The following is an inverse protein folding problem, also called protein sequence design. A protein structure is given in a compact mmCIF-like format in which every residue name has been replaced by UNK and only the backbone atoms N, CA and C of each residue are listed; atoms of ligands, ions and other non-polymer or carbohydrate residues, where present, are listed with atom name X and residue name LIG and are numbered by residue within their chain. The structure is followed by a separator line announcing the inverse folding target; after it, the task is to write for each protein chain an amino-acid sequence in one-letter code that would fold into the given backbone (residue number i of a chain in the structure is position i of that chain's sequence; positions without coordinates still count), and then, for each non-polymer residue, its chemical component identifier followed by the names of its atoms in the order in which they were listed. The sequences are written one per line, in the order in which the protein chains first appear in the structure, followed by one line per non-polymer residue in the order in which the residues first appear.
data_IF_493660812605
#
_entry.id   IF_493660812605
#
_cell.length_a   1.000
_cell.length_b   1.000
_cell.length_c   1.000
_cell.angle_alpha   90.00
_cell.angle_beta   90.00
_cell.angle_gamma   90.00
#
_symmetry.space_group_name_H-M   'P 1'
#
loop_
_entity.id
_entity.type
_entity.pdbx_description
1 polymer ?
#
# COMPACT_ATOMS: atom_id res chain seq x y z
N UNK A 1 -6.61 -11.90 -14.73
CA UNK A 1 -5.45 -13.05 -14.51
C UNK A 1 -5.67 -13.91 -13.20
N UNK A 2 -5.09 -15.19 -13.51
CA UNK A 2 -5.11 -16.48 -12.55
C UNK A 2 -4.24 -16.07 -11.20
N UNK A 3 -4.26 -16.16 -10.28
CA UNK A 3 -3.50 -15.74 -8.96
C UNK A 3 -2.52 -17.36 -8.85
N UNK A 4 -3.13 -18.14 -9.27
CA UNK A 4 -2.22 -19.53 -9.29
C UNK A 4 -1.21 -19.27 -10.56
N UNK A 5 -1.02 -18.48 -11.21
CA UNK A 5 0.06 -18.77 -11.82
C UNK A 5 1.08 -17.64 -11.64
N UNK A 6 0.68 -17.15 -10.56
CA UNK A 6 2.04 -15.95 -10.17
C UNK A 6 2.88 -16.29 -9.77
N UNK A 7 3.79 -15.64 -10.39
CA UNK A 7 5.70 -15.65 -9.84
C UNK A 7 5.59 -15.47 -8.25
N UNK A 8 4.47 -16.09 -7.61
CA UNK A 8 4.92 -15.58 -5.37
C UNK A 8 5.33 -17.07 -5.12
N UNK A 9 5.64 -16.58 -3.84
CA UNK A 9 6.00 -17.35 -2.74
C UNK A 9 4.50 -18.65 -2.47
N UNK A 10 4.71 -19.68 -2.56
CA UNK A 10 3.70 -20.59 -1.95
C UNK A 10 2.54 -20.32 -0.86
N UNK A 11 3.13 -19.67 -0.09
CA UNK A 11 2.09 -19.26 1.42
C UNK A 11 1.18 -18.47 0.67
N UNK A 12 1.90 -17.35 0.00
CA UNK A 12 0.51 -16.43 -0.41
C UNK A 12 -0.53 -17.35 -1.46
N UNK A 13 0.19 -17.88 -2.82
CA UNK A 13 -0.90 -18.79 -3.85
C UNK A 13 -2.05 -19.86 -2.76
N UNK A 14 -1.15 -20.64 -1.70
CA UNK A 14 -1.89 -21.21 -0.91
C UNK A 14 -3.22 -20.39 -0.38
N UNK A 15 -2.53 -19.59 0.52
CA UNK A 15 -3.72 -18.55 1.46
C UNK A 15 -5.09 -17.82 0.21
N UNK A 16 -4.92 -17.81 -0.68
CA UNK A 16 -5.53 -16.83 -2.05
C UNK A 16 -6.09 -17.51 -3.00
N UNK A 17 -6.04 -19.34 -2.98
CA UNK A 17 -5.96 -20.18 -3.81
C UNK A 17 -7.52 -20.04 -3.71
N UNK A 18 -8.25 -19.18 -2.86
CA UNK A 18 -9.74 -19.84 -2.45
C UNK A 18 -10.05 -18.47 -4.10
N UNK A 19 -9.38 -17.34 -4.39
CA UNK A 19 -10.00 -16.23 -5.61
C UNK A 19 -9.28 -16.70 -6.50
N UNK A 20 -10.07 -17.14 -7.29
CA UNK A 20 -9.42 -17.92 -8.98
C UNK A 20 -9.07 -16.61 -9.85
N UNK A 21 -9.20 -15.58 -9.69
CA UNK A 21 -9.18 -14.14 -10.62
C UNK A 21 -8.80 -13.10 -9.73
N UNK A 22 -7.95 -12.87 -10.26
CA UNK A 22 -8.12 -11.06 -9.94
C UNK A 22 -8.74 -10.12 -10.55
N UNK A 23 -8.98 -8.84 -9.50
CA UNK A 23 -10.10 -8.04 -10.19
C UNK A 23 -9.41 -6.93 -11.31
N UNK A 24 -10.13 -6.13 -11.75
CA UNK A 24 -9.24 -5.17 -13.10
C UNK A 24 -8.34 -4.77 -12.84
N UNK A 25 -8.40 -3.88 -11.88
CA UNK A 25 -7.46 -3.55 -10.91
C UNK A 25 -6.30 -3.80 -10.56
N UNK A 26 -5.74 -5.33 -9.65
CA UNK A 26 -5.01 -6.12 -10.05
C UNK A 26 -4.07 -6.63 -10.77
N UNK A 27 -5.05 -7.22 -11.91
CA UNK A 27 -4.83 -7.16 -12.89
C UNK A 27 -3.58 -6.44 -14.05
N UNK A 28 -4.08 -5.40 -13.50
CA UNK A 28 -3.67 -4.28 -14.28
C UNK A 28 -2.37 -3.86 -13.35
N UNK A 29 -2.54 -3.84 -12.27
CA UNK A 29 -0.83 -3.49 -11.45
C UNK A 29 0.09 -4.16 -11.98
N UNK A 30 -0.05 -5.72 -11.88
CA UNK A 30 0.64 -6.40 -12.65
C UNK A 30 1.24 -6.48 -13.61
N UNK A 31 0.32 -6.38 -14.93
CA UNK A 31 0.89 -6.22 -15.99
C UNK A 31 1.64 -4.73 -16.42
N UNK A 32 1.29 -3.61 -15.37
CA UNK A 32 2.56 -2.71 -14.74
C UNK A 32 3.86 -2.98 -14.31
N UNK A 33 4.04 -3.63 -14.40
CA UNK A 33 5.39 -4.39 -13.45
C UNK A 33 4.91 -4.75 -11.84
N UNK A 34 4.43 -4.61 -11.41
CA UNK A 34 4.23 -4.96 -10.13
C UNK A 34 5.33 -5.87 -9.35
N UNK A 35 5.29 -7.29 -10.29
CA UNK A 35 6.37 -8.25 -9.54
C UNK A 35 7.96 -8.05 -10.36
N UNK A 36 7.78 -6.98 -11.30
CA UNK A 36 9.11 -6.89 -11.69
C UNK A 36 9.69 -5.48 -11.13
N UNK A 37 9.12 -5.12 -10.10
CA UNK A 37 9.81 -3.97 -8.45
C UNK A 37 9.58 -2.97 -9.68
N UNK A 38 8.87 -2.14 -10.41
CA UNK A 38 8.18 -1.24 -10.61
C UNK A 38 7.43 -0.25 -9.49
N UNK A 39 8.14 0.91 -9.64
CA UNK A 39 7.07 1.60 -8.57
C UNK A 39 5.56 2.33 -9.08
N UNK A 40 4.54 1.96 -8.44
CA UNK A 40 3.03 1.69 -9.06
C UNK A 40 2.24 2.97 -8.50
N UNK A 41 1.79 3.68 -8.97
CA UNK A 41 0.60 4.54 -7.84
C UNK A 41 -1.28 4.06 -8.15
N UNK A 42 -1.10 3.25 -7.43
CA UNK A 42 -2.95 2.60 -7.81
C UNK A 42 -4.12 3.78 -7.36
N UNK A 43 -4.81 4.07 -7.95
CA UNK A 43 -5.97 5.07 -7.87
C UNK A 43 -7.32 4.34 -8.48
N UNK A 44 -7.72 3.50 -7.31
CA UNK A 44 -9.28 2.80 -7.80
C UNK A 44 -9.99 3.39 -6.45
N UNK A 45 -11.33 3.16 -6.39
CA UNK A 45 -12.73 2.73 -5.46
C UNK A 45 -11.96 1.96 -3.86
N UNK A 46 -12.22 2.26 -2.80
CA UNK A 46 -12.13 1.29 -1.76
C UNK A 46 -13.46 0.50 -2.39
N UNK A 47 -13.02 -1.23 -1.74
CA UNK A 47 -13.11 -2.48 -2.04
C UNK A 47 -12.64 -2.82 -3.34
N UNK A 48 -12.07 -2.11 -4.47
CA UNK A 48 -11.57 -2.50 -5.55
C UNK A 48 -10.52 -3.71 -5.13
N UNK A 49 -9.96 -4.05 -3.88
CA UNK A 49 -9.17 -4.56 -3.75
C UNK A 49 -7.45 -4.25 -3.97
N UNK A 50 -7.06 -2.86 -3.46
CA UNK A 50 -5.97 -2.03 -3.62
C UNK A 50 -4.93 -3.24 -2.28
N UNK A 51 -5.76 -3.31 -1.27
CA UNK A 51 -4.56 -4.83 -0.06
C UNK A 51 -4.06 -5.58 -1.14
N UNK A 52 -4.90 -6.24 -1.85
CA UNK A 52 -3.76 -7.47 -2.18
C UNK A 52 -2.54 -7.24 -3.23
N UNK A 53 -2.59 -6.36 -3.99
CA UNK A 53 -1.43 -5.25 -4.57
C UNK A 53 -0.82 -4.83 -4.08
N UNK A 54 -0.93 -4.40 -2.55
CA UNK A 54 0.44 -4.43 -1.23
C UNK A 54 0.72 -5.99 -0.95
N UNK A 55 0.02 -6.99 -0.96
CA UNK A 55 0.20 -8.26 -0.22
C UNK A 55 1.12 -8.65 -1.45
N UNK A 56 1.07 -8.48 -2.42
CA UNK A 56 1.37 -8.97 -3.51
C UNK A 56 3.15 -8.38 -3.57
N UNK A 57 2.76 -7.20 -4.21
CA UNK A 57 4.24 -6.67 -3.49
C UNK A 57 5.63 -6.97 -2.63
N UNK A 58 4.59 -7.23 -1.66
CA UNK A 58 4.98 -7.65 -0.15
C UNK A 58 5.84 -9.12 -0.18
N UNK A 59 5.06 -9.83 -0.59
CA UNK A 59 5.09 -11.36 -0.98
C UNK A 59 6.28 -11.46 -2.15
N UNK A 60 6.49 -10.49 -3.12
CA UNK A 60 7.18 -10.44 -3.81
C UNK A 60 8.95 -9.90 -3.47
N UNK A 61 9.11 -9.18 -2.57
CA UNK A 61 9.93 -8.68 -1.51
C UNK A 61 10.80 -9.44 -0.86
N UNK A 62 9.80 -10.49 0.25
CA UNK A 62 10.03 -11.67 1.09
C UNK A 62 11.11 -12.17 0.67
N UNK A 63 12.72 -12.43 1.43
CA UNK A 63 13.85 -12.94 0.90
C UNK A 63 14.82 -12.02 0.15
N UNK A 64 14.51 -11.15 -0.34
CA UNK A 64 15.45 -10.03 -0.89
C UNK A 64 15.54 -9.11 -0.04
N UNK A 65 14.94 -8.65 0.73
CA UNK A 65 14.66 -7.10 1.55
C UNK A 65 13.78 -6.82 2.30
N UNK A 66 13.53 -5.66 2.75
CA UNK A 66 12.40 -5.34 3.80
C UNK A 66 11.40 -4.54 3.00
N UNK A 67 10.27 -4.81 3.40
CA UNK A 67 9.21 -3.59 3.21
C UNK A 67 8.93 -3.17 4.39
N UNK A 68 8.44 -1.87 3.98
CA UNK A 68 7.45 -1.37 4.77
C UNK A 68 5.75 -0.78 4.23
N UNK A 69 5.26 -0.27 5.39
CA UNK A 69 3.68 -0.06 4.95
C UNK A 69 3.30 0.81 5.77
N UNK A 70 3.22 2.05 5.29
CA UNK A 70 2.94 3.07 5.56
C UNK A 70 1.52 2.92 5.95
N UNK A 71 1.29 3.64 7.28
CA UNK A 71 -0.20 4.10 7.31
C UNK A 71 -0.76 5.00 8.18
N UNK A 72 -1.79 5.96 7.48
CA UNK A 72 -1.95 7.16 7.97
C UNK A 72 -2.55 7.38 9.52
N UNK A 73 -3.12 6.11 9.57
CA UNK A 73 -3.48 6.28 11.40
C UNK A 73 -2.98 4.91 12.03
N UNK A 74 -2.99 5.23 13.52
CA UNK A 74 -2.33 4.24 14.50
C UNK A 74 -3.45 3.02 14.53
N UNK A 75 -4.45 2.83 14.23
CA UNK A 75 -5.81 2.43 14.19
C UNK A 75 -5.43 1.68 12.81
N UNK A 76 -5.45 1.84 11.88
CA UNK A 76 -5.15 1.17 10.57
C UNK A 76 -3.51 0.43 10.47
N UNK A 77 -2.83 0.98 11.10
CA UNK A 77 -1.63 0.14 11.08
C UNK A 77 -2.00 -1.07 12.11
N UNK A 78 -2.37 -0.86 13.20
CA UNK A 78 -2.52 -2.27 14.06
C UNK A 78 -3.74 -3.10 13.09
N UNK A 79 -4.93 -2.85 12.31
CA UNK A 79 -5.26 -3.81 11.37
C UNK A 79 -4.29 -4.23 10.82
N UNK A 80 -3.50 -3.67 9.60
CA UNK A 80 -2.87 -4.33 8.96
C UNK A 80 -1.57 -4.95 9.57
N UNK A 81 -1.16 -4.92 10.72
CA UNK A 81 -0.43 -5.61 11.21
C UNK A 81 -0.72 -7.18 11.71
N UNK A 82 -1.62 -6.80 12.14
CA UNK A 82 -3.14 -8.29 12.65
C UNK A 82 -2.60 -8.71 11.54
N UNK A 83 -2.95 -8.46 10.39
CA UNK A 83 -3.84 -9.04 9.25
C UNK A 83 -2.63 -9.61 8.57
N UNK A 84 -0.95 -8.90 8.44
CA UNK A 84 -0.41 -9.16 7.63
C UNK A 84 0.73 -10.55 8.92
N UNK A 85 0.60 -10.17 10.22
CA UNK A 85 1.07 -10.99 11.60
C UNK A 85 0.63 -12.48 11.17
N UNK A 86 -1.11 -12.55 10.85
CA UNK A 86 -1.63 -14.05 10.56
C UNK A 86 -1.04 -14.26 9.14
N UNK A 87 -0.90 -13.58 8.38
CA UNK A 87 -0.70 -13.84 7.27
C UNK A 87 0.95 -15.00 7.26
N UNK A 88 1.71 -14.67 7.97
CA UNK A 88 2.82 -14.50 7.86
C UNK A 88 3.93 -15.58 9.29
N UNK A 89 2.24 -16.12 9.76
CA UNK A 89 2.74 -16.98 11.51
C UNK A 89 3.09 -17.93 10.96
N UNK A 90 3.18 -18.75 9.61
CA UNK A 90 3.62 -20.07 9.18
C UNK A 90 4.70 -20.00 8.05
N UNK A 91 5.09 -18.90 8.63
CA UNK A 91 6.35 -18.56 7.62
C UNK A 91 7.84 -18.20 8.34
N UNK A 92 8.76 -18.06 8.07
CA UNK A 92 9.96 -17.67 8.20
C UNK A 92 10.08 -16.39 8.63
N UNK A 93 9.29 -15.28 8.06
CA UNK A 93 9.37 -13.82 7.82
C UNK A 93 8.70 -13.22 9.22
N UNK A 94 9.61 -12.02 9.93
CA UNK A 94 8.89 -11.46 10.87
C UNK A 94 8.01 -10.26 10.51
N UNK A 95 6.58 -9.92 11.25
CA UNK A 95 6.66 -8.98 11.21
C UNK A 95 6.41 -7.79 12.40
N UNK A 96 6.85 -6.72 12.17
CA UNK A 96 6.57 -5.63 13.90
C UNK A 96 5.93 -4.01 13.16
N UNK A 97 5.49 -3.84 14.35
CA UNK A 97 4.99 -2.52 14.36
C UNK A 97 5.44 -1.65 15.14
N UNK A 98 5.49 -0.64 14.38
CA UNK A 98 5.83 0.97 15.31
C UNK A 98 5.24 2.06 14.82
N UNK A 99 4.18 2.30 16.09
CA UNK A 99 3.08 3.03 15.59
C UNK A 99 3.11 4.66 16.55
N UNK A 100 3.94 4.82 17.82
CA UNK A 100 3.99 5.30 18.92
C UNK A 100 5.08 6.72 18.81
N UNK A 101 4.81 7.61 19.48
CA UNK A 101 5.42 8.58 19.38
C UNK A 101 6.64 8.79 20.24
N UNK A 102 7.53 7.81 20.57
CA UNK A 102 8.34 7.62 21.18
C UNK A 102 9.95 7.78 20.50
N UNK A 103 10.61 9.03 20.41
CA UNK A 103 11.45 9.39 19.17
C UNK A 103 12.75 8.64 19.92
N UNK A 104 12.73 7.05 18.69
CA UNK A 104 14.40 6.05 19.25
C UNK A 104 14.44 5.58 17.86
N UNK A 105 15.38 4.86 17.99
CA UNK A 105 15.91 4.04 16.68
C UNK A 105 15.65 3.08 17.03
N UNK A 106 14.66 2.56 17.91
CA UNK A 106 13.93 1.30 17.79
C UNK A 106 14.54 -0.24 17.13
N UNK A 107 16.01 -0.72 17.86
CA UNK A 107 16.82 -1.28 16.95
C UNK A 107 15.88 -2.88 16.95
N UNK A 108 14.82 -3.21 17.61
CA UNK A 108 14.44 -4.53 17.28
C UNK A 108 13.62 -4.83 15.95
N UNK A 109 13.71 -3.39 15.11
CA UNK A 109 12.65 -3.49 14.12
C UNK A 109 13.68 -4.21 12.92
N UNK A 110 15.28 -4.10 13.36
CA UNK A 110 15.72 -4.34 12.14
C UNK A 110 15.98 -5.58 11.92
N UNK A 111 15.31 -6.58 12.47
CA UNK A 111 15.59 -8.50 12.15
C UNK A 111 13.99 -8.69 11.56
N UNK A 112 13.05 -7.56 11.57
CA UNK A 112 11.77 -8.10 10.88
C UNK A 112 11.80 -8.08 9.36
N UNK A 113 11.34 -8.62 8.26
CA UNK A 113 10.73 -8.40 7.11
C UNK A 113 9.98 -7.50 6.94
N UNK A 114 8.78 -7.15 7.37
CA UNK A 114 8.04 -6.29 6.94
C UNK A 114 7.54 -5.76 8.67
N UNK A 115 7.81 -4.27 8.14
CA UNK A 115 7.86 -3.06 8.73
C UNK A 115 6.19 -2.50 8.77
N UNK A 116 5.23 -2.68 10.02
CA UNK A 116 3.84 -1.56 9.55
C UNK A 116 4.37 0.04 10.32
N UNK A 117 4.64 0.75 9.96
CA UNK A 117 4.61 2.04 10.43
C UNK A 117 3.67 3.19 10.23
N UNK A 118 3.28 4.24 11.12
CA UNK A 118 2.99 5.23 10.34
C UNK A 118 3.58 6.44 10.05
N UNK A 119 3.67 7.43 9.59
CA UNK A 119 4.17 8.27 8.32
C UNK A 119 5.58 8.87 9.15
N UNK A 120 4.67 9.52 10.54
CA UNK A 120 5.64 9.86 11.25
C UNK A 120 6.44 9.45 11.88
N UNK A 121 6.40 8.04 12.51
CA UNK A 121 7.14 7.02 12.92
C UNK A 121 8.31 6.89 11.87
N UNK A 122 8.07 6.69 10.71
CA UNK A 122 9.25 6.51 9.91
C UNK A 122 10.04 7.89 9.70
N UNK A 123 9.25 9.36 9.62
CA UNK A 123 10.08 10.24 9.63
C UNK A 123 11.22 10.33 10.90
N UNK A 124 10.36 9.76 12.45
CA UNK A 124 11.47 9.94 12.96
C UNK A 124 12.40 8.82 13.15
N UNK A 125 12.62 7.70 12.77
CA UNK A 125 13.70 6.94 12.38
C UNK A 125 14.71 7.05 11.22
N UNK A 126 13.64 7.75 10.20
CA UNK A 126 15.14 8.64 9.14
C UNK A 126 16.15 9.76 10.10
N UNK A 127 15.42 10.96 10.71
CA UNK A 127 16.17 11.24 11.21
C UNK A 127 17.43 10.47 12.11
N UNK A 128 17.12 9.54 13.15
CA UNK A 128 18.09 8.45 13.35
C UNK A 128 18.91 7.59 12.61
N UNK A 129 18.71 7.79 11.18
CA UNK A 129 20.03 7.21 10.12
C UNK A 129 19.45 5.72 10.19
N UNK A 130 18.61 5.17 11.09
CA UNK A 130 18.14 3.32 11.21
C UNK A 130 19.38 2.84 9.75
N UNK A 131 19.98 2.01 10.51
CA UNK A 131 20.95 0.92 9.70
C UNK A 131 20.48 0.35 8.73
N UNK A 132 18.91 -0.45 8.77
CA UNK A 132 18.19 -1.20 8.33
C UNK A 132 17.34 -0.59 7.05
N UNK A 133 17.44 0.73 7.00
CA UNK A 133 16.96 1.40 6.03
C UNK A 133 17.68 0.88 4.49
N UNK A 134 18.86 0.69 4.48
CA UNK A 134 19.30 0.31 3.30
C UNK A 134 18.72 -0.87 2.53
N UNK A 135 18.00 -2.07 3.78
CA UNK A 135 17.88 -3.04 3.53
C UNK A 135 16.02 -2.98 3.00
N UNK A 136 15.64 -2.21 2.88
CA UNK A 136 14.24 -1.24 2.30
C UNK A 136 14.01 -1.79 0.45
N UNK A 137 13.30 -2.75 0.34
CA UNK A 137 13.34 -2.72 -1.07
C UNK A 137 11.90 -2.40 -1.71
N UNK A 138 10.81 -2.34 -0.84
CA UNK A 138 9.77 -1.79 -1.00
C UNK A 138 9.02 -1.23 0.17
N UNK A 139 8.46 0.17 -0.23
CA UNK A 139 7.25 0.52 0.56
C UNK A 139 5.88 0.96 -0.17
N UNK A 140 4.88 0.91 0.85
CA UNK A 140 3.71 0.79 0.46
C UNK A 140 3.18 1.68 1.07
N UNK A 141 2.45 2.28 0.28
CA UNK A 141 1.34 4.06 0.82
C UNK A 141 0.49 4.00 0.99
N UNK A 142 -0.28 3.73 2.04
CA UNK A 142 -1.84 3.44 2.21
C UNK A 142 -2.22 5.27 2.18
N UNK A 143 -3.37 5.08 1.72
CA UNK A 143 -4.21 6.12 1.16
C UNK A 143 -3.22 7.77 0.87
N UNK A 144 -1.97 7.10 0.29
CA UNK A 144 -1.20 8.31 -0.22
C UNK A 144 -1.82 9.17 -0.87
N UNK A 145 -3.65 9.70 -1.37
CA UNK A 145 -3.90 10.75 -1.00
C UNK A 145 -3.89 12.02 -0.30
N UNK A 146 -3.84 11.43 1.23
CA UNK A 146 -3.54 12.07 2.65
C UNK A 146 -2.41 13.26 2.06
N UNK A 147 -1.38 12.59 1.01
CA UNK A 147 -0.41 14.17 0.64
C UNK A 147 -1.62 15.42 0.97
N UNK A 148 -2.69 15.62 0.26
CA UNK A 148 -3.28 16.89 0.17
C UNK A 148 -4.09 17.33 1.48
N UNK A 149 -3.87 16.64 2.72
CA UNK A 149 -4.21 16.89 3.86
C UNK A 149 -3.39 17.72 4.36
N UNK A 150 -3.39 19.11 5.06
CA UNK A 150 -2.44 20.59 5.42
C UNK A 150 -2.02 20.01 6.65
N UNK A 151 -2.01 19.14 7.62
CA UNK A 151 -1.74 18.89 8.92
C UNK A 151 -0.60 17.42 8.37
N UNK A 152 -0.82 16.56 7.19
CA UNK A 152 0.10 15.19 7.59
C UNK A 152 0.53 15.17 6.32
N UNK A 153 0.24 15.79 5.65
CA UNK A 153 0.76 16.20 3.74
C UNK A 153 2.10 16.13 3.86
N UNK A 154 3.00 17.36 4.26
CA UNK A 154 3.98 17.90 4.47
C UNK A 154 4.86 16.66 5.09
N UNK A 155 4.40 15.82 6.18
CA UNK A 155 5.29 14.51 6.76
C UNK A 155 5.33 13.16 5.71
N UNK A 156 4.10 13.12 4.88
CA UNK A 156 4.20 12.29 3.74
C UNK A 156 5.44 12.67 3.12
N UNK A 157 5.29 14.11 2.63
CA UNK A 157 5.81 14.48 1.45
C UNK A 157 7.66 14.70 1.50
N UNK A 158 7.96 14.64 3.12
CA UNK A 158 9.16 14.58 3.39
C UNK A 158 9.85 12.97 2.93
N UNK A 159 9.13 12.47 4.10
CA UNK A 159 9.37 11.39 4.04
C UNK A 159 9.55 10.38 2.71
N UNK A 160 8.99 10.39 1.38
CA UNK A 160 8.83 9.85 0.50
C UNK A 160 10.20 10.59 -0.21
N UNK A 161 10.14 11.76 -0.29
CA UNK A 161 11.38 12.66 -0.95
C UNK A 161 12.73 12.03 -0.52
N UNK A 162 13.12 11.77 1.00
CA UNK A 162 13.90 11.49 1.54
C UNK A 162 14.34 9.86 1.06
N UNK A 163 13.22 8.87 1.07
CA UNK A 163 13.29 7.74 0.61
C UNK A 163 14.08 7.71 -1.02
N UNK A 164 13.57 8.18 -1.71
CA UNK A 164 13.73 8.63 -2.99
C UNK A 164 15.28 8.84 -2.97
N UNK A 165 15.72 9.68 -2.52
CA UNK A 165 16.88 10.30 -2.34
C UNK A 165 17.83 9.15 -1.82
N UNK A 166 17.81 8.16 -0.54
CA UNK A 166 18.59 7.59 0.33
C UNK A 166 18.70 6.25 -0.33
N UNK A 167 17.64 5.97 -0.71
CA UNK A 167 17.38 4.29 -0.98
C UNK A 167 16.53 4.04 -2.48
N UNK A 168 15.52 4.84 -3.12
CA UNK A 168 14.92 4.28 -4.21
C UNK A 168 14.09 3.19 -4.83
N UNK A 169 13.49 3.07 -3.32
CA UNK A 169 12.84 1.61 -3.30
C UNK A 169 11.54 1.71 -4.16
N UNK A 170 11.19 0.19 -4.06
CA UNK A 170 10.07 -0.03 -5.20
C UNK A 170 9.05 0.89 -4.32
N UNK A 171 8.18 1.51 -4.91
CA UNK A 171 7.04 2.70 -4.05
C UNK A 171 5.85 2.00 -4.98
N UNK A 172 4.82 1.48 -3.74
CA UNK A 172 3.26 1.06 -4.14
C UNK A 172 2.52 1.95 -3.58
N UNK A 173 1.51 2.91 -3.95
CA UNK A 173 1.25 4.06 -3.68
C UNK A 173 -0.32 3.73 -3.73
N UNK A 174 -1.18 3.43 -2.83
CA UNK A 174 -2.34 3.39 -2.62
C UNK A 174 -3.60 4.21 -2.33
N UNK A 175 -4.33 4.62 -3.52
CA UNK A 175 -4.92 5.87 -3.44
C UNK A 175 -6.18 5.63 -3.66
N UNK A 176 -7.07 6.47 -3.29
CA UNK A 176 -8.63 6.76 -3.72
C UNK A 176 -9.17 7.45 -5.08
N UNK A 177 -9.66 7.72 -5.53
CA UNK A 177 -9.52 8.50 -7.03
C UNK A 177 -9.63 9.86 -6.47
N UNK A 178 -8.12 10.57 -6.94
CA UNK A 178 -8.51 11.78 -6.81
C UNK A 178 -7.52 12.48 -8.16
N UNK A 179 -7.81 13.71 -8.02
CA UNK A 179 -8.43 14.94 -9.10
C UNK A 179 -7.16 15.06 -9.97
N UNK A 180 -5.85 14.99 -9.54
CA UNK A 180 -4.51 14.88 -9.90
C UNK A 180 -3.36 13.66 -9.95
N UNK A 181 -3.62 12.31 -10.42
CA UNK A 181 -3.02 11.61 -10.35
C UNK A 181 -1.90 11.26 -10.99
N UNK A 182 -1.83 11.66 -12.23
CA UNK A 182 -0.72 11.48 -12.94
C UNK A 182 0.88 12.43 -12.51
N UNK A 183 0.03 13.65 -12.18
CA UNK A 183 1.00 14.56 -11.44
C UNK A 183 1.49 13.81 -10.26
N UNK A 184 0.92 13.03 -9.68
CA UNK A 184 1.67 12.36 -8.09
C UNK A 184 2.35 11.11 -8.47
N UNK A 185 2.07 10.54 -9.96
CA UNK A 185 2.70 9.55 -10.27
C UNK A 185 3.90 9.85 -10.87
N UNK A 186 4.26 10.89 -11.58
CA UNK A 186 5.52 11.62 -11.82
C UNK A 186 6.21 11.73 -10.99
N UNK A 187 5.95 12.93 -9.79
CA UNK A 187 6.61 12.93 -9.09
C UNK A 187 7.07 11.86 -8.20
N UNK A 188 6.16 10.70 -7.78
CA UNK A 188 7.42 9.62 -7.30
C UNK A 188 8.05 8.28 -8.52
N UNK A 189 7.98 8.87 -9.47
CA UNK A 189 8.30 8.07 -10.46
C UNK A 189 7.68 6.51 -10.55
N UNK A 190 6.45 6.70 -10.64
CA UNK A 190 5.52 5.42 -10.38
C UNK A 190 4.70 5.24 -12.03
N UNK A 191 4.67 4.52 -12.64
CA UNK A 191 3.43 4.12 -13.11
C UNK A 191 2.16 4.13 -12.84
N UNK A 192 1.41 4.58 -13.63
CA UNK A 192 -0.44 5.10 -12.67
C UNK A 192 -1.08 4.11 -13.09
N UNK A 193 -1.56 3.26 -12.09
CA UNK A 193 -2.56 2.48 -12.81
C UNK A 193 -3.76 3.14 -12.36
N UNK A 194 -4.66 3.18 -13.13
CA UNK A 194 -6.58 3.53 -12.89
C UNK A 194 -7.56 3.02 -13.22
N UNK A 195 -8.26 2.55 -12.07
CA UNK A 195 -9.80 2.03 -12.37
C UNK A 195 -10.85 2.45 -11.79
N UNK A 196 -11.94 2.64 -12.24
CA UNK A 196 -13.15 2.67 -11.31
C UNK A 196 -14.37 1.56 -11.09
N UNK A 197 -13.97 0.31 -11.39
CA UNK A 197 -14.86 -0.76 -11.20
C UNK A 197 -14.86 -1.25 -9.71
N UNK A 198 -15.71 -1.42 -9.51
CA UNK A 198 -16.30 -2.04 -7.93
C UNK A 198 -16.91 -3.15 -8.02
N UNK A 199 -16.98 -4.17 -7.29
CA UNK A 199 -17.75 -5.59 -6.63
C UNK A 199 -18.80 -5.63 -7.10
N UNK A 200 -19.74 -4.62 -6.35
CA UNK A 200 -20.90 -4.18 -5.88
C UNK A 200 -21.15 -2.93 -6.76
N UNK A 201 -22.27 -3.03 -7.57
CA UNK A 201 -23.12 -1.76 -7.59
C UNK A 201 -23.32 -0.61 -6.87
N UNK A 202 -22.56 0.67 -6.88
CA UNK A 202 -22.96 1.65 -5.86
C UNK A 202 -24.27 2.37 -6.93
N UNK A 203 -25.62 2.59 -6.01
CA UNK A 203 -26.01 3.36 -6.65
C UNK A 203 -26.29 4.81 -5.86
N UNK A 204 -26.31 6.16 -6.41
CA UNK A 204 -26.53 7.14 -5.73
C UNK A 204 -27.87 8.22 -5.89
N UNK A 205 -28.17 8.75 -5.03
CA UNK A 205 -29.05 9.15 -5.50
C UNK A 205 -29.55 10.50 -3.94
N UNK A 206 -30.70 11.16 -4.06
CA UNK A 206 -31.19 12.08 -3.14
C UNK A 206 -32.42 11.77 -2.70
N UNK A 207 -32.57 11.80 -1.42
CA UNK A 207 -33.38 11.66 -0.68
C UNK A 207 -34.28 12.60 -0.47
N UNK A 208 -35.39 12.96 -0.64
CA UNK A 208 -36.41 14.08 -0.45
C UNK A 208 -37.49 14.04 -0.36
N UNK A 209 -38.36 14.19 0.69
CA UNK A 209 -40.03 14.21 1.09
C UNK A 209 -40.44 12.81 0.50
N UNK A 210 -39.53 11.86 1.29
CA UNK A 210 -40.22 10.51 1.25
C UNK A 210 -39.95 9.87 -0.22
N UNK A 211 -38.94 10.30 -1.12
CA UNK A 211 -38.85 10.21 -2.29
C UNK A 211 -37.05 9.70 -2.35
N UNK A 212 -37.10 8.89 -3.17
CA UNK A 212 -35.43 8.78 -3.35
C UNK A 212 -34.89 9.09 -4.99
N UNK A 213 -34.61 10.43 -5.44
CA UNK A 213 -34.37 10.18 -6.63
C UNK A 213 -32.72 9.93 -7.01
N UNK A 214 -32.95 8.54 -7.67
CA UNK A 214 -31.09 8.01 -8.04
C UNK A 214 -30.49 8.60 -9.40
N UNK A 215 -29.51 8.93 -9.45
CA UNK A 215 -28.24 10.01 -10.53
C UNK A 215 -28.43 8.69 -11.56
N UNK A 216 -29.03 8.82 -12.64
CA UNK A 216 -29.57 8.25 -13.73
C UNK A 216 -27.90 8.33 -14.30
N UNK A 217 -27.07 6.99 -14.21
CA UNK A 217 -25.67 7.27 -15.16
C UNK A 217 -26.03 7.79 -16.57
N UNK A 218 -25.74 8.53 -17.31
CA UNK A 218 -25.26 9.02 -18.75
C UNK A 218 -24.34 7.74 -19.03
N UNK A 219 -24.73 6.93 -19.59
CA UNK A 219 -24.43 5.60 -20.39
C UNK A 219 -22.56 6.49 -21.04
#
# INVERSE_FOLDING_TARGET
MDIGKLALPAFFREKYAKFKRLTPIQTKAVQAGLLNEKSLLICAPTASGKTLIATMALANTLGKGKTLYLSPLKALANEKYKEYKALLEETAYNVAMSTGDIDSDSPYLAKNDLLVLTNEKLDSLLRHKVSWLADVKTVVIDEIHLLNDPSRGPTLEIVLTLLKDLISPQFIGLSATIGNPSMLAEWLGAELVQDSWRPVELKKGIYHNGKVEFYNKEK
#
